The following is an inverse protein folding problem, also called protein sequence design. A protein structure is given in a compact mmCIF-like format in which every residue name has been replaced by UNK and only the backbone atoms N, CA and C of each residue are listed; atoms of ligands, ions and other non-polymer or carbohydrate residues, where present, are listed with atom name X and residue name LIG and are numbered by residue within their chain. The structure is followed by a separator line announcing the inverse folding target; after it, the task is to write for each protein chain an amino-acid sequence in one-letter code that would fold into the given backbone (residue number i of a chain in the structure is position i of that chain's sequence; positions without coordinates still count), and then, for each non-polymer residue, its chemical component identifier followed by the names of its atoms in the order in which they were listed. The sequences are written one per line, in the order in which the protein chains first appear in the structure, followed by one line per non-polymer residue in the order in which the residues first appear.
data_IF_461127459845
#
_entry.id   IF_461127459845
#
_cell.length_a   1.000
_cell.length_b   1.000
_cell.length_c   1.000
_cell.angle_alpha   90.00
_cell.angle_beta   90.00
_cell.angle_gamma   90.00
#
_symmetry.space_group_name_H-M   'P 1'
#
loop_
_entity.id
_entity.type
_entity.pdbx_description
1 polymer ?
#
# COMPACT_ATOMS: atom_id res chain seq x y z
N UNK A 1 -4.19 -11.60 -54.24
CA UNK A 1 -3.41 -11.70 -53.00
C UNK A 1 -3.04 -10.92 -52.59
N UNK A 2 -3.31 -9.45 -51.78
CA UNK A 2 -2.80 -8.43 -51.31
C UNK A 2 -3.03 -8.25 -49.77
N UNK A 3 -1.27 -8.39 -49.67
CA UNK A 3 -0.90 -8.54 -48.12
C UNK A 3 -0.75 -6.91 -47.91
N UNK A 4 -1.56 -6.93 -47.12
CA UNK A 4 -2.32 -5.73 -46.04
C UNK A 4 -0.71 -5.46 -45.09
N UNK A 5 -0.02 -4.36 -45.42
CA UNK A 5 0.71 -3.38 -45.16
C UNK A 5 0.02 -3.29 -43.71
N UNK A 6 0.52 -3.75 -42.56
CA UNK A 6 0.26 -3.39 -41.12
C UNK A 6 1.56 -2.43 -40.95
N UNK A 7 0.71 -1.16 -41.00
CA UNK A 7 1.59 -0.47 -40.55
C UNK A 7 1.49 -0.61 -39.35
N UNK A 8 2.50 -0.81 -38.90
CA UNK A 8 3.52 -0.57 -37.28
C UNK A 8 3.21 0.66 -36.76
N UNK A 9 1.59 1.08 -36.17
CA UNK A 9 1.96 2.66 -35.40
C UNK A 9 3.29 2.75 -34.56
N UNK A 10 3.78 3.72 -34.39
CA UNK A 10 4.68 4.03 -34.21
C UNK A 10 4.70 3.86 -32.41
N UNK A 11 4.83 3.05 -31.75
CA UNK A 11 4.64 2.96 -30.03
C UNK A 11 4.33 4.31 -29.23
N UNK A 12 5.81 4.60 -29.38
CA UNK A 12 5.23 5.91 -29.01
C UNK A 12 4.74 7.06 -29.00
N UNK A 13 4.73 7.37 -30.61
CA UNK A 13 3.53 8.25 -31.17
C UNK A 13 1.93 7.82 -30.27
N UNK A 14 1.47 6.54 -30.74
CA UNK A 14 0.53 6.01 -29.64
C UNK A 14 0.09 6.19 -28.03
N UNK A 15 1.44 6.42 -27.13
CA UNK A 15 1.39 6.19 -26.23
C UNK A 15 1.24 7.77 -25.90
N UNK A 16 2.37 8.49 -26.39
CA UNK A 16 1.75 10.14 -26.17
C UNK A 16 0.83 10.90 -26.76
N UNK A 17 -0.42 10.47 -27.29
CA UNK A 17 -1.56 10.43 -27.72
C UNK A 17 -2.61 10.15 -26.58
N UNK A 18 -2.09 9.17 -26.15
CA UNK A 18 -2.84 8.24 -24.89
C UNK A 18 -2.47 9.27 -23.36
N UNK A 19 -1.66 10.06 -23.83
CA UNK A 19 -1.43 11.06 -22.50
C UNK A 19 -0.17 10.40 -21.34
N UNK A 20 0.32 8.81 -21.81
CA UNK A 20 0.42 8.28 -21.01
C UNK A 20 2.02 8.81 -20.22
N UNK A 21 2.68 9.84 -20.94
CA UNK A 21 4.11 10.31 -20.80
C UNK A 21 3.87 11.61 -19.64
N UNK A 22 2.93 11.93 -19.50
CA UNK A 22 2.85 13.54 -19.29
C UNK A 22 1.67 13.44 -17.98
N UNK A 23 0.12 12.59 -18.27
CA UNK A 23 -0.52 12.49 -18.13
C UNK A 23 -0.54 12.41 -15.97
N UNK A 24 -0.89 13.34 -15.29
CA UNK A 24 -0.80 12.80 -14.05
C UNK A 24 -2.01 11.76 -13.23
N UNK A 25 -1.44 10.62 -13.49
CA UNK A 25 -2.63 9.59 -13.45
C UNK A 25 -2.40 8.95 -11.41
N UNK A 26 -3.66 9.23 -11.26
CA UNK A 26 -3.83 8.78 -9.79
C UNK A 26 -3.03 7.40 -9.37
N UNK A 27 -2.60 6.97 -8.69
CA UNK A 27 -2.15 5.73 -8.41
C UNK A 27 -2.92 4.72 -7.68
N UNK A 28 -3.14 3.58 -8.57
CA UNK A 28 -4.16 2.84 -7.73
C UNK A 28 -3.88 1.63 -7.14
N UNK A 29 -3.14 1.93 -5.79
CA UNK A 29 -3.00 1.17 -5.19
C UNK A 29 -3.87 0.36 -3.99
N UNK A 30 -5.23 0.87 -4.14
CA UNK A 30 -6.12 -0.48 -2.99
C UNK A 30 -6.93 0.12 -3.94
N UNK A 31 -8.39 -0.56 -3.50
CA UNK A 31 -9.64 -0.39 -3.59
C UNK A 31 -10.35 -0.79 -2.25
N UNK A 32 -11.40 0.02 -2.10
CA UNK A 32 -11.35 1.68 -3.43
C UNK A 32 -10.12 2.35 -3.21
N UNK A 33 -9.63 3.58 -4.09
CA UNK A 33 -8.81 4.00 -4.20
C UNK A 33 -9.16 4.98 -2.65
N UNK A 34 -7.91 6.21 -2.88
CA UNK A 34 -7.83 7.10 -1.68
C UNK A 34 -9.04 7.98 -1.96
N UNK A 35 -9.77 8.59 -3.17
CA UNK A 35 -10.27 9.23 -3.16
C UNK A 35 -11.72 9.08 -2.47
N UNK A 36 -12.22 7.75 -2.59
CA UNK A 36 -13.63 7.26 -2.12
C UNK A 36 -13.29 6.55 -0.90
N UNK A 37 -11.86 7.21 0.10
CA UNK A 37 -12.45 6.34 1.64
C UNK A 37 -13.11 7.62 2.30
N UNK A 38 -13.91 7.56 2.69
CA UNK A 38 -14.86 7.72 3.91
C UNK A 38 -14.82 8.06 5.27
N UNK A 39 -15.03 8.90 5.94
CA UNK A 39 -14.29 9.13 7.50
C UNK A 39 -15.47 8.33 7.87
N UNK A 40 -15.23 7.70 9.14
CA UNK A 40 -16.09 6.62 9.70
C UNK A 40 -15.90 5.36 10.34
N UNK A 41 -14.91 5.09 9.55
CA UNK A 41 -13.64 3.77 9.93
C UNK A 41 -13.37 4.20 11.24
N UNK A 42 -13.30 3.63 12.43
CA UNK A 42 -13.04 3.83 13.68
C UNK A 42 -12.12 2.70 14.18
N UNK A 43 -11.70 2.67 15.27
CA UNK A 43 -11.22 1.10 15.78
C UNK A 43 -12.08 0.49 16.06
N UNK A 44 -12.98 0.83 16.53
CA UNK A 44 -14.37 -0.29 16.71
C UNK A 44 -15.05 -0.90 15.66
N UNK A 45 -14.78 -0.30 14.23
CA UNK A 45 -14.87 -1.15 13.13
C UNK A 45 -14.09 -2.31 12.82
N UNK A 46 -12.75 -1.57 12.97
CA UNK A 46 -11.91 -2.07 12.87
C UNK A 46 -11.68 -3.96 13.03
N UNK A 47 -12.17 -3.62 14.37
CA UNK A 47 -11.85 -4.67 15.58
C UNK A 47 -12.81 -5.68 15.21
N UNK A 48 -13.91 -5.24 15.09
CA UNK A 48 -15.51 -5.82 13.97
C UNK A 48 -15.39 -6.84 13.23
N UNK A 49 -14.16 -6.06 11.97
CA UNK A 49 -13.32 -6.58 10.89
C UNK A 49 -12.56 -8.12 11.27
N UNK A 50 -11.53 -7.58 11.99
CA UNK A 50 -10.73 -8.71 13.16
C UNK A 50 -11.15 -9.93 13.86
N UNK A 51 -12.36 -9.82 14.51
CA UNK A 51 -13.69 -10.75 14.67
C UNK A 51 -13.38 -11.29 13.73
N UNK A 52 -14.56 -10.99 12.75
CA UNK A 52 -15.16 -11.44 11.99
C UNK A 52 -13.99 -12.86 10.98
N UNK A 53 -12.72 -12.38 11.07
CA UNK A 53 -11.89 -13.13 10.48
C UNK A 53 -12.23 -14.78 10.87
N UNK A 54 -12.42 -15.62 9.66
CA UNK A 54 -12.57 -17.00 10.48
C UNK A 54 -11.37 -17.88 10.71
N UNK A 55 -12.44 -18.77 11.81
CA UNK A 55 -11.15 -19.51 13.01
C UNK A 55 -10.30 -20.36 11.36
N UNK A 56 -8.91 -20.44 11.88
CA UNK A 56 -8.02 -21.24 11.50
C UNK A 56 -7.64 -20.56 9.86
N UNK A 57 -8.11 -19.09 8.84
CA UNK A 57 -8.00 -18.52 8.42
C UNK A 57 -6.63 -18.13 8.23
N UNK A 58 -5.49 -18.35 6.81
CA UNK A 58 -4.42 -18.28 6.69
C UNK A 58 -4.47 -16.18 6.64
N UNK A 59 -3.90 -15.79 7.48
CA UNK A 59 -3.28 -14.23 7.14
C UNK A 59 -2.12 -13.64 7.23
N UNK A 60 -2.10 -12.57 6.28
CA UNK A 60 -0.51 -12.50 5.89
C UNK A 60 -0.64 -10.66 7.03
N UNK A 61 0.36 -10.50 7.05
CA UNK A 61 0.66 -9.17 8.00
C UNK A 61 1.91 -8.18 7.37
N UNK A 62 1.24 -7.06 6.40
CA UNK A 62 2.21 -6.40 6.37
C UNK A 62 2.63 -5.63 7.54
N UNK A 63 3.66 -5.44 7.82
CA UNK A 63 4.66 -4.39 8.69
C UNK A 63 5.09 -3.29 8.11
N UNK A 64 5.02 -1.70 8.12
CA UNK A 64 6.05 -1.17 7.44
C UNK A 64 6.26 -0.25 8.45
N UNK A 65 8.15 -0.18 8.42
CA UNK A 65 8.52 0.96 9.45
C UNK A 65 9.10 2.52 8.28
N UNK A 66 8.62 3.27 8.69
CA UNK A 66 8.77 4.77 7.87
C UNK A 66 10.02 5.06 8.12
N UNK A 67 11.03 4.58 8.65
CA UNK A 67 12.56 5.07 9.31
C UNK A 67 13.50 4.73 8.47
N UNK A 68 14.55 5.51 7.42
CA UNK A 68 15.51 4.95 7.04
C UNK A 68 17.19 5.46 7.29
N UNK A 69 17.78 4.97 7.78
CA UNK A 69 19.17 5.48 7.70
C UNK A 69 19.56 6.04 6.63
N UNK A 70 19.21 5.74 5.42
CA UNK A 70 19.78 6.02 3.58
C UNK A 70 18.09 6.32 3.18
N UNK A 71 17.94 6.86 2.63
CA UNK A 71 16.99 7.34 2.13
C UNK A 71 17.46 6.63 0.36
N UNK A 72 16.58 5.49 -0.13
CA UNK A 72 16.88 5.46 -1.63
C UNK A 72 15.94 5.63 -3.04
N UNK A 73 15.67 5.52 -3.98
CA UNK A 73 15.08 5.97 -4.97
C UNK A 73 14.19 4.89 -5.54
N UNK A 74 14.38 3.41 -4.87
CA UNK A 74 13.51 2.77 -4.59
C UNK A 74 11.86 2.71 -3.92
N UNK A 75 12.39 3.55 -2.71
CA UNK A 75 10.90 3.68 -2.12
C UNK A 75 9.82 4.52 -2.77
N UNK A 76 8.64 4.69 -2.61
CA UNK A 76 7.56 4.77 -2.64
C UNK A 76 6.60 5.01 -2.01
N UNK A 77 7.06 4.13 -0.88
CA UNK A 77 5.91 5.00 0.61
C UNK A 77 6.43 5.72 1.40
N UNK A 78 5.83 6.02 2.14
CA UNK A 78 6.02 7.25 3.36
C UNK A 78 7.51 6.74 4.37
N UNK A 79 8.13 7.39 3.46
CA UNK A 79 9.86 6.85 4.47
C UNK A 79 9.89 8.64 4.74
N UNK A 80 10.83 8.56 6.10
CA UNK A 80 11.73 9.93 6.08
C UNK A 80 12.93 9.15 7.16
N UNK A 81 14.01 10.29 6.44
CA UNK A 81 15.43 10.04 7.20
C UNK A 81 15.32 9.96 8.47
N UNK A 82 16.19 9.26 9.45
CA UNK A 82 16.53 9.66 10.51
C UNK A 82 18.29 9.14 10.91
N UNK A 83 18.50 10.05 11.38
CA UNK A 83 20.28 9.81 12.19
C UNK A 83 20.33 9.35 13.23
N UNK A 84 19.25 9.09 14.23
CA UNK A 84 19.30 8.64 15.27
C UNK A 84 18.52 7.11 15.60
N UNK A 85 18.70 6.58 16.38
CA UNK A 85 17.67 5.20 16.87
C UNK A 85 16.58 5.40 17.63
N UNK A 86 16.79 6.77 18.49
CA UNK A 86 15.44 6.59 19.36
C UNK A 86 13.57 6.69 18.04
N UNK A 87 13.84 7.29 17.35
CA UNK A 87 12.12 7.30 16.53
C UNK A 87 11.87 5.82 15.76
N UNK A 88 13.38 5.19 15.85
CA UNK A 88 12.83 3.64 15.19
C UNK A 88 12.35 2.86 16.84
N UNK A 89 12.97 2.81 17.65
CA UNK A 89 12.41 2.42 18.92
C UNK A 89 11.31 2.18 19.19
N UNK A 90 10.95 4.03 19.44
CA UNK A 90 9.42 4.27 20.11
C UNK A 90 8.15 3.55 19.00
N UNK A 91 8.98 3.61 17.55
CA UNK A 91 8.22 3.36 16.67
C UNK A 91 8.35 1.69 17.02
N UNK A 92 8.94 0.55 17.27
CA UNK A 92 8.76 -0.49 17.33
C UNK A 92 8.19 -1.27 18.89
N UNK A 93 8.00 -0.29 19.81
CA UNK A 93 7.34 -0.52 21.10
C UNK A 93 6.16 -0.32 20.87
N UNK A 94 5.41 0.74 19.68
CA UNK A 94 4.42 0.97 19.51
C UNK A 94 3.64 0.04 18.61
N UNK A 95 4.10 -0.70 17.73
CA UNK A 95 4.08 -1.54 16.79
C UNK A 95 4.07 -3.36 17.70
N UNK A 96 4.76 -3.35 18.62
CA UNK A 96 4.46 -4.13 19.78
C UNK A 96 2.86 -4.13 20.46
N UNK A 97 2.32 -3.05 20.57
CA UNK A 97 1.21 -2.75 21.67
C UNK A 97 0.33 -2.99 20.28
N UNK A 98 0.79 -2.64 19.13
CA UNK A 98 -0.55 -2.26 18.43
C UNK A 98 -1.03 -4.21 17.83
N UNK A 99 0.61 -4.68 17.68
CA UNK A 99 -0.04 -6.36 17.40
C UNK A 99 -0.35 -7.14 18.77
N UNK A 100 -0.37 -6.86 20.04
CA UNK A 100 -0.89 -7.12 21.25
C UNK A 100 -2.48 -7.02 20.92
N UNK A 101 -3.03 -5.61 20.56
CA UNK A 101 -4.42 -5.34 20.59
C UNK A 101 -4.83 -5.96 19.42
N UNK A 102 -4.30 -6.09 18.16
CA UNK A 102 -4.63 -7.04 17.14
C UNK A 102 -4.66 -8.55 17.44
N UNK A 103 -4.06 -9.40 17.93
CA UNK A 103 -4.01 -10.49 19.10
C UNK A 103 -4.93 -11.11 19.78
N UNK A 104 -5.68 -9.72 20.92
CA UNK A 104 -6.55 -10.40 21.38
C UNK A 104 -8.15 -9.99 20.59
N UNK A 105 -8.02 -9.72 19.27
CA UNK A 105 -9.50 -9.67 18.71
C UNK A 105 -9.07 -10.63 17.65
N UNK A 106 -8.41 -11.05 17.02
CA UNK A 106 -7.87 -12.04 16.19
C UNK A 106 -8.78 -13.43 16.92
N UNK A 107 -9.57 -14.43 16.17
CA UNK A 107 -10.03 -15.68 16.42
C UNK A 107 -8.74 -16.82 17.21
N UNK A 108 -9.07 -17.85 17.95
CA UNK A 108 -8.17 -18.89 18.65
C UNK A 108 -8.04 -19.74 17.94
N UNK A 109 -7.15 -19.60 17.41
CA UNK A 109 -6.32 -20.99 16.32
C UNK A 109 -4.66 -21.13 16.89
#
# INVERSE_FOLDING_TARGET
MVYGMLTFMNTQSTLRRLGLFDARVPRYTSYPTAPHFAPGIGPDTFAKWVEAVPEGAQISLYIHVPFCRRLCWFCACRTQGTSSDAPVIAYAEMLAQEIALLRNHLPKG
#
